data_IF_619231761491
#
_entry.id   IF_619231761491
#
_cell.length_a   1.000
_cell.length_b   1.000
_cell.length_c   1.000
_cell.angle_alpha   90.00
_cell.angle_beta   90.00
_cell.angle_gamma   90.00
#
_symmetry.space_group_name_H-M   'P 1'
#
loop_
_entity.id
_entity.type
_entity.pdbx_description
1 polymer ?
#
# COMPACT_ATOMS: atom_id res chain seq x y z
N UNK A 1 8.92 -17.86 -1.44
CA UNK A 1 9.47 -17.22 -2.63
C UNK A 1 10.32 -16.26 -1.24
N UNK A 2 10.80 -15.03 -2.06
CA UNK A 2 11.76 -14.12 -1.37
C UNK A 2 10.67 -13.05 -0.31
N UNK A 3 9.54 -13.19 -0.56
CA UNK A 3 8.35 -12.69 0.65
C UNK A 3 7.48 -13.44 1.23
N UNK A 4 8.42 -15.08 1.73
CA UNK A 4 8.11 -16.01 2.16
C UNK A 4 6.25 -16.76 2.21
N UNK A 5 5.77 -16.38 0.44
CA UNK A 5 4.82 -17.25 -0.03
C UNK A 5 5.09 -18.62 -0.05
N UNK A 6 4.37 -19.55 0.77
CA UNK A 6 4.34 -20.90 0.64
C UNK A 6 4.45 -21.46 -1.25
N UNK A 7 4.41 -22.86 -0.95
CA UNK A 7 3.85 -23.17 -2.12
C UNK A 7 2.63 -23.54 -1.85
N UNK A 8 1.94 -23.29 -3.15
CA UNK A 8 0.42 -23.40 -3.54
C UNK A 8 -0.96 -22.27 -2.64
N UNK A 9 -0.03 -21.62 -2.25
CA UNK A 9 -0.69 -20.13 -1.56
C UNK A 9 -1.64 -19.63 -2.86
N UNK A 10 -2.58 -19.66 -2.27
CA UNK A 10 -4.01 -19.22 -3.46
C UNK A 10 -3.83 -17.57 -4.57
N UNK A 11 -2.97 -16.81 -3.88
CA UNK A 11 -2.36 -15.89 -4.56
C UNK A 11 -1.25 -16.01 -5.42
N UNK A 12 -0.85 -16.89 -5.17
CA UNK A 12 -0.33 -17.44 -6.69
C UNK A 12 -0.62 -18.80 -7.64
N UNK A 13 -2.14 -18.53 -7.51
CA UNK A 13 -2.82 -19.18 -8.68
C UNK A 13 -3.47 -18.22 -9.46
N UNK A 14 -3.74 -18.67 -10.84
CA UNK A 14 -4.17 -17.98 -11.94
C UNK A 14 -5.04 -17.07 -11.85
N UNK A 15 -6.04 -17.56 -11.12
CA UNK A 15 -7.63 -16.85 -10.02
C UNK A 15 -6.78 -15.36 -9.89
N UNK A 16 -5.90 -15.04 -9.14
CA UNK A 16 -5.64 -13.72 -8.89
C UNK A 16 -4.07 -13.28 -9.48
N UNK A 17 -3.25 -13.87 -10.01
CA UNK A 17 -2.20 -13.62 -10.91
C UNK A 17 -1.98 -13.45 -12.00
N UNK A 18 -1.91 -12.35 -12.84
CA UNK A 18 -1.71 -12.38 -14.34
C UNK A 18 -0.32 -13.35 -14.54
N UNK A 19 -0.36 -14.26 -15.40
CA UNK A 19 1.23 -15.13 -15.55
C UNK A 19 1.00 -14.94 -17.15
N UNK A 20 2.59 -14.95 -17.53
CA UNK A 20 2.62 -15.23 -18.94
C UNK A 20 3.49 -16.18 -19.65
N UNK A 21 3.17 -16.59 -20.92
CA UNK A 21 3.00 -17.97 -21.49
C UNK A 21 4.58 -18.87 -20.72
N UNK A 22 4.67 -19.96 -20.38
CA UNK A 22 5.90 -20.73 -19.86
C UNK A 22 6.53 -20.33 -20.80
N UNK A 23 8.25 -20.44 -19.74
CA UNK A 23 9.52 -20.47 -21.22
C UNK A 23 9.81 -21.78 -21.62
N UNK A 24 10.95 -22.11 -22.03
CA UNK A 24 11.63 -23.57 -22.71
C UNK A 24 11.85 -24.11 -21.65
N UNK A 25 11.59 -23.52 -19.91
CA UNK A 25 11.94 -24.59 -18.58
C UNK A 25 10.77 -24.76 -18.10
N UNK A 26 9.36 -24.04 -18.61
CA UNK A 26 7.89 -23.99 -18.55
C UNK A 26 8.09 -23.08 -16.72
N UNK A 27 8.82 -22.51 -17.11
CA UNK A 27 8.81 -21.49 -15.93
C UNK A 27 8.24 -20.78 -16.17
N UNK A 28 7.00 -19.47 -15.61
CA UNK A 28 5.80 -18.42 -15.91
C UNK A 28 6.02 -17.25 -14.99
N UNK A 29 6.81 -16.04 -16.00
CA UNK A 29 6.70 -14.99 -15.57
C UNK A 29 5.39 -14.59 -14.81
N UNK A 30 5.38 -13.16 -14.38
CA UNK A 30 4.53 -12.88 -14.01
C UNK A 30 4.27 -11.25 -13.38
N UNK A 31 3.36 -10.71 -13.96
CA UNK A 31 2.66 -9.02 -13.78
C UNK A 31 2.88 -9.30 -12.61
N UNK A 32 3.33 -8.02 -11.94
CA UNK A 32 3.86 -7.67 -10.19
C UNK A 32 2.30 -7.96 -9.59
N UNK A 33 2.36 -8.24 -8.86
CA UNK A 33 0.68 -8.14 -7.79
C UNK A 33 0.78 -7.01 -6.58
N UNK A 34 1.87 -6.84 -6.32
CA UNK A 34 2.36 -5.50 -5.05
C UNK A 34 4.11 -5.08 -5.85
N UNK A 35 4.09 -3.60 -5.21
CA UNK A 35 5.03 -3.07 -5.15
C UNK A 35 6.49 -3.43 -4.19
N UNK A 36 6.45 -4.51 -3.59
CA UNK A 36 7.15 -5.10 -2.66
C UNK A 36 8.37 -6.04 -3.42
N UNK A 37 8.32 -6.53 -4.14
CA UNK A 37 9.81 -6.79 -5.58
C UNK A 37 10.84 -5.81 -5.29
N UNK A 38 10.17 -4.55 -5.28
CA UNK A 38 11.06 -3.54 -5.17
C UNK A 38 12.03 -3.44 -4.23
N UNK A 39 11.34 -3.73 -2.94
CA UNK A 39 11.75 -3.85 -1.67
C UNK A 39 12.93 -4.57 -1.46
N UNK A 40 12.20 -6.35 -2.04
CA UNK A 40 13.44 -6.95 -1.65
C UNK A 40 14.70 -6.70 -2.81
N UNK A 41 14.29 -6.22 -4.17
CA UNK A 41 15.64 -5.93 -5.14
C UNK A 41 16.86 -5.07 -3.96
N UNK A 42 15.70 -3.96 -3.35
CA UNK A 42 17.20 -2.62 -2.42
C UNK A 42 17.10 -3.19 -1.42
N UNK A 43 16.77 -4.52 -0.90
CA UNK A 43 17.80 -4.88 0.45
C UNK A 43 19.06 -5.89 -0.18
N UNK A 44 18.36 -6.45 -1.57
CA UNK A 44 19.80 -7.16 -2.54
C UNK A 44 20.55 -6.28 -2.62
N UNK A 45 20.64 -5.01 -2.62
CA UNK A 45 21.15 -4.05 -3.56
C UNK A 45 22.06 -2.76 -2.81
N UNK A 46 21.70 -2.98 -1.44
CA UNK A 46 22.41 -2.40 -0.61
C UNK A 46 22.00 -2.47 1.38
N UNK A 47 22.81 -2.44 1.72
CA UNK A 47 23.10 -2.92 3.55
C UNK A 47 22.32 -1.60 4.35
N UNK A 48 22.05 -2.68 5.59
CA UNK A 48 20.79 -1.68 6.50
C UNK A 48 21.72 -0.19 7.04
N UNK A 49 21.49 1.13 7.54
CA UNK A 49 19.52 1.21 7.10
C UNK A 49 19.22 1.56 5.56
N UNK A 50 18.05 0.83 5.68
CA UNK A 50 17.14 0.79 4.40
C UNK A 50 15.92 1.87 4.96
N UNK A 51 15.36 2.49 4.37
CA UNK A 51 13.96 3.76 3.82
C UNK A 51 13.69 3.60 2.67
N UNK A 52 12.73 3.34 2.50
CA UNK A 52 12.14 3.39 0.57
C UNK A 52 11.03 3.05 0.53
N UNK A 53 10.75 4.34 -0.38
CA UNK A 53 8.81 4.20 -1.06
C UNK A 53 8.95 4.15 -1.83
N UNK A 54 7.69 2.98 -2.35
CA UNK A 54 8.31 2.54 -3.84
C UNK A 54 6.87 1.98 -4.23
N UNK A 55 6.17 3.76 -4.89
CA UNK A 55 5.22 3.82 -5.50
C UNK A 55 5.14 2.95 -7.12
N UNK A 56 4.16 2.38 -7.81
CA UNK A 56 3.95 2.27 -9.01
C UNK A 56 2.40 1.30 -9.27
N UNK A 57 2.84 0.62 -10.30
CA UNK A 57 1.58 0.04 -11.10
C UNK A 57 1.96 -1.27 -10.55
N UNK A 58 0.80 -2.17 -10.12
CA UNK A 58 0.39 -3.65 -9.71
C UNK A 58 -0.76 -3.88 -11.16
N UNK A 59 -0.64 -5.37 -10.60
CA UNK A 59 -1.71 -6.23 -11.72
C UNK A 59 -2.54 -6.91 -10.57
N UNK A 60 -4.24 -7.63 -10.52
CA UNK A 60 -4.72 -8.16 -10.26
C UNK A 60 -5.61 -8.84 -10.64
N UNK A 61 -6.04 -9.97 -11.21
CA UNK A 61 -7.29 -10.15 -11.81
C UNK A 61 -8.58 -10.37 -11.04
N UNK A 62 -8.96 -8.67 -10.28
CA UNK A 62 -10.17 -8.33 -10.45
C UNK A 62 -10.74 -7.23 -10.98
N UNK A 63 -11.71 -7.14 -11.17
CA UNK A 63 -12.51 -5.61 -11.76
C UNK A 63 -14.09 -5.46 -11.64
N UNK A 64 -14.29 -4.88 -10.85
CA UNK A 64 -15.56 -4.03 -10.20
C UNK A 64 -15.47 -2.67 -10.17
N UNK A 65 -16.54 -2.04 -9.60
CA UNK A 65 -16.76 -0.51 -9.33
C UNK A 65 -15.42 0.33 -8.19
N UNK A 66 -15.02 -1.10 -7.92
CA UNK A 66 -14.21 -0.40 -6.56
C UNK A 66 -12.39 -1.16 -7.12
N UNK A 67 -12.19 -2.20 -7.86
CA UNK A 67 -11.61 -2.78 -8.09
C UNK A 67 -11.04 -2.94 -9.85
N UNK A 68 -10.19 -2.25 -10.29
CA UNK A 68 -9.42 -2.28 -11.27
C UNK A 68 -8.61 -3.31 -11.72
N UNK A 69 -8.34 -4.38 -13.14
CA UNK A 69 -7.33 -5.28 -13.33
C UNK A 69 -5.58 -4.84 -13.11
N UNK A 70 -5.71 -3.13 -13.69
CA UNK A 70 -4.19 -2.69 -13.18
C UNK A 70 -4.80 -1.31 -12.10
N UNK A 71 -3.44 -0.85 -11.15
CA UNK A 71 -3.78 0.14 -10.32
C UNK A 71 -2.89 0.49 -9.80
N UNK A 72 -2.76 1.36 -8.96
CA UNK A 72 -1.58 2.00 -8.29
C UNK A 72 -1.15 1.41 -6.52
N UNK A 73 -0.09 1.19 -6.09
CA UNK A 73 0.38 1.07 -5.06
C UNK A 73 1.18 1.70 -4.61
N UNK A 74 1.38 2.29 -3.27
CA UNK A 74 2.61 3.12 -2.58
C UNK A 74 2.82 1.53 -1.41
N UNK A 75 4.17 1.76 -1.35
CA UNK A 75 4.46 0.67 -0.25
C UNK A 75 5.86 1.26 0.69
N UNK A 76 5.91 1.27 1.76
CA UNK A 76 7.23 1.87 2.36
C UNK A 76 8.15 0.45 3.19
N UNK A 77 9.03 0.46 3.36
CA UNK A 77 9.74 -0.35 3.79
C UNK A 77 11.20 0.60 4.48
N UNK A 78 11.06 0.18 5.47
CA UNK A 78 11.87 0.29 6.72
C UNK A 78 12.89 -0.83 7.66
N UNK A 79 14.62 -0.81 7.44
CA UNK A 79 14.89 -1.74 8.64
C UNK A 79 16.32 -1.47 8.70
N UNK A 80 15.98 -1.06 10.13
CA UNK A 80 16.82 -0.68 11.04
C UNK A 80 17.03 -1.60 12.23
N UNK A 81 18.39 -1.12 12.99
CA UNK A 81 18.70 -2.08 14.09
C UNK A 81 17.81 -1.55 15.26
N UNK A 82 17.17 -0.33 14.95
CA UNK A 82 15.65 0.21 16.17
C UNK A 82 14.80 0.22 15.72
N UNK A 83 14.29 -0.77 14.54
CA UNK A 83 13.04 -0.37 13.65
C UNK A 83 11.97 -1.41 14.82
N UNK A 84 10.98 -0.59 14.97
CA UNK A 84 10.07 -1.00 16.01
C UNK A 84 8.52 -0.70 15.60
N UNK A 85 7.58 -1.20 16.27
CA UNK A 85 6.03 -1.72 15.84
C UNK A 85 5.45 0.38 16.22
N UNK A 86 5.86 0.75 16.91
CA UNK A 86 5.84 2.30 17.60
C UNK A 86 6.48 3.13 16.39
N UNK A 87 7.45 3.17 16.07
CA UNK A 87 7.59 3.52 15.30
C UNK A 87 6.90 3.52 13.54
N UNK A 88 6.56 2.05 13.21
CA UNK A 88 5.43 2.36 12.78
C UNK A 88 4.24 2.95 12.31
N UNK A 89 3.46 2.61 13.79
CA UNK A 89 2.31 3.18 14.10
C UNK A 89 2.46 4.73 14.10
N UNK A 90 3.82 5.59 14.58
CA UNK A 90 3.55 6.60 14.30
C UNK A 90 3.95 7.38 13.27
N UNK A 91 4.46 6.51 12.15
CA UNK A 91 4.90 7.09 10.45
C UNK A 91 3.57 7.20 10.12
N UNK A 92 2.67 6.19 10.47
CA UNK A 92 0.85 5.57 9.82
C UNK A 92 0.09 6.72 10.11
N UNK A 93 0.32 7.40 11.82
CA UNK A 93 -0.25 8.52 12.04
C UNK A 93 -0.22 9.62 11.25
N UNK A 94 1.17 10.31 11.28
CA UNK A 94 1.41 11.25 10.90
C UNK A 94 1.30 11.77 9.14
N UNK A 95 1.68 10.54 8.55
CA UNK A 95 0.93 10.00 7.52
C UNK A 95 -0.46 10.53 7.06
N UNK A 96 -1.17 9.45 8.17
CA UNK A 96 -2.75 9.67 7.68
C UNK A 96 -3.31 11.51 7.78
N UNK A 97 -2.57 12.08 9.10
CA UNK A 97 -2.84 13.68 9.42
C UNK A 97 -2.79 14.19 8.29
N UNK A 98 -1.27 14.04 7.68
CA UNK A 98 -1.09 14.67 6.23
C UNK A 98 -1.58 14.81 5.29
N UNK A 99 -2.06 13.65 5.10
CA UNK A 99 -2.53 13.37 3.63
C UNK A 99 -4.17 13.49 3.90
N UNK A 100 -5.01 13.59 4.90
CA UNK A 100 -6.35 13.69 4.74
C UNK A 100 -6.35 15.17 5.65
N UNK A 101 -5.41 15.97 6.30
CA UNK A 101 -5.14 17.06 6.48
C UNK A 101 -6.42 17.29 7.47
N UNK A 102 -6.11 16.51 8.62
CA UNK A 102 -6.61 16.82 10.04
C UNK A 102 -5.86 16.30 11.18
N UNK A 103 -6.04 17.52 12.14
CA UNK A 103 -4.77 17.20 12.88
C UNK A 103 -4.59 16.34 13.97
N UNK A 104 -6.17 15.29 14.43
CA UNK A 104 -6.66 14.54 15.48
C UNK A 104 -7.33 13.43 14.57
N UNK A 105 -6.31 12.49 14.00
CA UNK A 105 -6.94 11.39 13.23
C UNK A 105 -7.13 10.15 14.37
N UNK A 106 -7.79 9.70 14.55
CA UNK A 106 -7.99 8.29 15.48
C UNK A 106 -7.90 6.85 14.57
N UNK A 107 -6.79 6.28 14.66
CA UNK A 107 -6.71 4.91 13.88
C UNK A 107 -6.68 3.94 15.01
N UNK A 108 -7.29 3.01 13.94
CA UNK A 108 -7.76 1.52 14.67
C UNK A 108 -6.66 0.33 14.03
N UNK A 109 -5.85 -0.35 14.71
CA UNK A 109 -5.27 -1.52 14.18
C UNK A 109 -5.56 -2.90 14.40
N UNK A 110 -6.27 -2.93 13.59
CA UNK A 110 -6.52 -4.70 13.71
C UNK A 110 -5.66 -6.03 13.36
N UNK A 111 -5.58 -7.15 14.17
CA UNK A 111 -4.37 -7.79 14.21
C UNK A 111 -5.31 -8.23 12.38
N UNK A 112 -4.11 -8.89 11.28
CA UNK A 112 -4.45 -9.24 10.03
C UNK A 112 -3.35 -10.56 9.50
N UNK A 113 -3.38 -10.86 8.77
CA UNK A 113 -1.82 -11.63 8.21
C UNK A 113 -1.52 -11.45 7.16
N UNK A 114 -0.16 -11.47 6.57
CA UNK A 114 0.32 -11.61 5.87
C UNK A 114 1.45 -12.08 5.54
N UNK A 115 1.67 -13.37 4.85
CA UNK A 115 3.11 -13.98 4.26
C UNK A 115 4.09 -13.67 4.96
N UNK A 116 4.50 -11.98 4.33
CA UNK A 116 5.64 -11.23 4.57
C UNK A 116 6.09 -10.39 5.82
N UNK A 117 4.59 -9.97 6.81
CA UNK A 117 5.08 -9.75 7.41
C UNK A 117 4.74 -10.63 9.24
N UNK A 118 5.31 -9.74 10.26
CA UNK A 118 4.96 -11.29 11.82
C UNK A 118 5.29 -10.32 13.05
N UNK A 119 4.50 -9.21 13.64
CA UNK A 119 2.93 -9.39 13.26
C UNK A 119 2.21 -8.30 12.38
N UNK A 120 0.99 -8.79 11.97
CA UNK A 120 0.27 -8.05 10.28
C UNK A 120 -0.55 -7.01 11.27
N UNK A 121 -1.03 -6.61 10.44
CA UNK A 121 -2.42 -5.56 11.08
C UNK A 121 -2.75 -5.07 9.68
N UNK A 122 -4.07 -4.82 9.75
CA UNK A 122 -4.79 -3.55 9.06
C UNK A 122 -5.22 -2.25 10.11
N UNK A 123 -5.18 -1.12 8.88
CA UNK A 123 -4.88 -0.31 9.71
C UNK A 123 -6.57 0.85 9.35
N UNK A 124 -7.52 1.03 10.48
CA UNK A 124 -8.69 1.58 10.16
C UNK A 124 -8.42 3.10 10.62
N UNK A 125 -9.36 3.82 9.72
CA UNK A 125 -9.46 5.38 10.47
C UNK A 125 -10.79 6.05 10.70
N UNK A 126 -11.18 6.42 12.00
CA UNK A 126 -12.68 6.89 12.46
C UNK A 126 -12.68 8.21 11.13
N UNK A 127 -14.78 7.67 10.59
CA UNK A 127 -15.14 8.61 9.70
C UNK A 127 -16.68 8.83 9.82
N UNK A 128 -17.37 9.22 9.60
CA UNK A 128 -18.46 9.90 9.35
C UNK A 128 -18.99 9.03 7.50
N UNK A 129 -20.61 8.16 7.71
CA UNK A 129 -20.78 8.28 6.60
C UNK A 129 -22.50 8.84 6.42
N UNK A 130 -22.28 10.27 5.60
CA UNK A 130 -23.73 10.81 5.85
C UNK A 130 -23.64 11.61 4.61
N UNK A 131 -25.28 11.51 3.98
CA UNK A 131 -25.27 11.81 2.73
C UNK A 131 -24.46 11.44 1.27
N UNK A 132 -24.18 9.93 1.69
CA UNK A 132 -23.18 9.59 0.75
C UNK A 132 -22.03 10.38 0.40
N UNK A 133 -21.03 11.07 1.20
CA UNK A 133 -19.98 11.51 1.71
C UNK A 133 -19.06 10.66 2.79
N UNK A 134 -18.09 10.40 2.93
CA UNK A 134 -17.37 9.94 3.74
C UNK A 134 -16.46 11.13 4.22
N UNK A 135 -16.58 11.55 5.69
CA UNK A 135 -15.58 12.49 6.39
C UNK A 135 -14.92 11.81 7.27
N UNK A 136 -13.68 12.26 7.30
CA UNK A 136 -12.44 11.49 8.26
C UNK A 136 -12.65 12.19 9.63
N UNK A 137 -12.38 11.58 11.07
CA UNK A 137 -11.97 12.39 11.96
C UNK A 137 -13.11 12.73 13.03
N UNK A 138 -14.41 12.47 12.05
CA UNK A 138 -15.99 12.46 12.60
C UNK A 138 -16.42 10.87 12.72
N UNK A 139 -17.71 11.18 13.41
CA UNK A 139 -18.35 9.80 13.31
C UNK A 139 -17.81 8.41 14.47
N UNK A 140 -18.38 8.04 14.57
CA UNK A 140 -18.34 6.31 15.07
C UNK A 140 -17.88 5.57 14.53
N UNK A 141 -17.79 5.59 13.08
CA UNK A 141 -17.44 4.29 12.61
C UNK A 141 -15.93 4.38 11.87
N UNK A 142 -15.67 3.04 11.00
CA UNK A 142 -14.73 2.87 10.71
C UNK A 142 -14.23 2.42 9.39
N UNK A 143 -12.88 2.71 8.68
CA UNK A 143 -12.91 2.65 6.97
C UNK A 143 -11.29 2.26 7.48
N UNK A 144 -10.80 0.83 6.56
CA UNK A 144 -9.66 0.17 6.65
C UNK A 144 -9.08 1.23 5.52
N UNK A 145 -8.14 1.63 5.65
CA UNK A 145 -7.22 2.48 4.40
C UNK A 145 -6.03 1.46 3.88
N UNK A 146 -4.88 0.63 4.86
CA UNK A 146 -4.12 0.03 4.69
C UNK A 146 -3.32 -1.12 5.64
N UNK A 147 -2.61 -1.99 4.71
CA UNK A 147 -1.89 -2.78 5.49
C UNK A 147 -0.72 -2.72 6.36
N UNK A 148 -0.53 -3.13 7.05
CA UNK A 148 0.99 -3.47 7.67
C UNK A 148 1.74 -4.18 8.66
N UNK A 149 3.06 -4.16 9.11
CA UNK A 149 3.44 -4.81 9.94
C UNK A 149 5.28 -5.27 9.71
N UNK A 150 5.53 -5.94 10.84
CA UNK A 150 6.55 -6.18 10.96
C UNK A 150 7.24 -7.08 10.16
N UNK A 151 8.48 -6.78 9.32
CA UNK A 151 9.05 -7.79 8.28
C UNK A 151 9.17 -9.25 8.57
N UNK A 152 8.79 -10.07 8.18
CA UNK A 152 9.05 -11.50 8.85
C UNK A 152 10.23 -12.24 8.76
N UNK A 153 11.08 -12.39 10.04
CA UNK A 153 12.28 -12.55 9.65
C UNK A 153 13.00 -13.92 8.72
N UNK A 154 11.96 -14.70 7.82
CA UNK A 154 12.65 -15.28 6.70
C UNK A 154 12.60 -14.38 5.24
N UNK A 155 11.78 -12.99 5.24
CA UNK A 155 12.01 -12.06 4.31
C UNK A 155 13.39 -11.31 4.16
N UNK A 156 13.99 -11.27 5.49
CA UNK A 156 15.21 -10.79 5.80
C UNK A 156 16.04 -11.72 5.89
N UNK A 157 16.00 -13.01 6.25
CA UNK A 157 16.98 -14.05 5.70
C UNK A 157 17.41 -14.67 4.42
N UNK A 158 15.79 -14.16 3.79
CA UNK A 158 15.89 -14.56 1.79
C UNK A 158 16.68 -13.43 1.47
N UNK A 159 16.85 -11.98 2.15
CA UNK A 159 17.77 -11.09 1.18
C UNK A 159 19.17 -11.00 2.35
N UNK A 160 19.94 -11.89 3.17
CA UNK A 160 21.08 -12.06 3.36
C UNK A 160 21.11 -10.81 4.56
N UNK A 161 20.42 -10.63 5.33
CA UNK A 161 20.28 -9.77 6.43
C UNK A 161 19.81 -11.18 7.87
N UNK A 162 20.20 -10.50 8.86
CA UNK A 162 20.63 -11.45 9.87
C UNK A 162 19.52 -10.71 10.77
N UNK A 163 18.06 -11.55 11.24
CA UNK A 163 17.03 -10.80 11.98
C UNK A 163 17.32 -10.85 13.46
N UNK A 164 18.08 -11.64 14.04
CA UNK A 164 18.51 -11.18 15.17
C UNK A 164 19.41 -9.62 15.79
N UNK A 165 19.91 -9.16 14.55
CA UNK A 165 20.72 -7.91 14.31
C UNK A 165 19.35 -6.93 13.68
N UNK A 166 19.12 -7.01 12.66
CA UNK A 166 18.35 -6.42 12.34
C UNK A 166 17.01 -6.22 12.32
N UNK A 167 15.84 -5.13 12.78
CA UNK A 167 14.26 -5.17 12.67
C UNK A 167 13.85 -4.48 11.34
N UNK A 168 12.64 -4.43 11.29
CA UNK A 168 12.04 -3.83 10.06
C UNK A 168 10.64 -3.46 9.88
N UNK A 169 9.92 -2.51 9.37
CA UNK A 169 8.30 -2.25 9.09
C UNK A 169 8.10 -2.29 7.85
N UNK A 170 6.96 -2.72 7.53
CA UNK A 170 6.63 -2.45 5.88
C UNK A 170 4.84 -1.86 6.25
N UNK A 171 4.66 -1.27 5.05
CA UNK A 171 3.66 -0.81 4.81
C UNK A 171 2.84 -0.69 3.52
N UNK A 172 1.56 -1.40 3.04
CA UNK A 172 1.32 -0.78 1.66
C UNK A 172 -0.16 -0.18 1.59
N UNK A 173 -0.45 0.51 0.86
CA UNK A 173 -2.30 0.88 0.42
C UNK A 173 -2.29 1.26 -0.94
N UNK A 174 -3.44 1.41 -1.68
CA UNK A 174 -3.85 1.43 -2.94
C UNK A 174 -3.72 3.08 -3.15
N UNK A 175 -3.02 3.45 -4.24
CA UNK A 175 -3.07 5.23 -4.33
C UNK A 175 -4.44 5.73 -4.62
N UNK A 176 -5.12 4.81 -5.78
CA UNK A 176 -6.42 5.17 -6.21
C UNK A 176 -7.79 5.10 -4.93
N UNK A 177 -7.52 3.93 -4.22
CA UNK A 177 -8.57 3.99 -3.26
C UNK A 177 -8.45 5.07 -1.91
N UNK A 178 -7.40 5.78 -1.49
CA UNK A 178 -7.26 6.95 -1.07
C UNK A 178 -7.34 8.35 -1.15
N UNK A 179 -7.12 7.93 -2.90
CA UNK A 179 -7.23 9.56 -3.63
C UNK A 179 -8.69 9.71 -3.79
N UNK A 180 -10.10 8.04 -3.99
CA UNK A 180 -11.15 8.29 -4.09
C UNK A 180 -11.72 8.88 -2.58
N UNK A 181 -11.16 8.35 -1.52
CA UNK A 181 -11.71 8.43 -0.23
C UNK A 181 -11.38 10.03 0.40
N UNK A 182 -10.29 10.75 -0.30
CA UNK A 182 -9.95 11.87 0.21
C UNK A 182 -11.12 13.34 -1.17
N UNK A 183 -10.80 13.06 -1.94
CA UNK A 183 -11.92 13.58 -3.03
C UNK A 183 -13.02 13.10 -3.18
N UNK A 184 -14.02 12.31 -2.13
CA UNK A 184 -15.12 12.35 -2.85
C UNK A 184 -15.24 11.33 -4.05
N UNK A 185 -14.52 10.45 -4.87
CA UNK A 185 -14.98 10.43 -5.99
C UNK A 185 -15.51 8.62 -5.68
N UNK A 186 -16.44 8.60 -6.72
CA UNK A 186 -17.54 7.25 -6.00
C UNK A 186 -17.10 6.19 -6.59
N UNK A 187 -16.26 6.15 -7.95
CA UNK A 187 -15.97 5.10 -8.68
C UNK A 187 -15.16 5.35 -9.06
N UNK A 188 -13.93 3.73 -8.81
CA UNK A 188 -12.68 3.73 -10.13
C UNK A 188 -12.52 4.10 -11.26
N UNK A 189 -13.37 3.60 -11.94
CA UNK A 189 -13.12 3.09 -13.57
C UNK A 189 -12.78 4.64 -14.18
N UNK A 190 -13.50 5.52 -14.18
CA UNK A 190 -13.02 6.75 -14.79
C UNK A 190 -11.40 7.55 -14.43
N UNK A 191 -10.88 6.86 -13.74
CA UNK A 191 -9.68 7.15 -13.52
C UNK A 191 -8.96 6.64 -14.99
N UNK A 192 -9.36 5.20 -15.32
CA UNK A 192 -8.44 4.72 -16.44
C UNK A 192 -9.04 4.85 -17.91
N UNK A 193 -10.37 5.82 -17.88
CA UNK A 193 -10.84 6.29 -19.37
C UNK A 193 -10.12 7.27 -20.06
N UNK A 194 -9.47 7.81 -19.08
CA UNK A 194 -8.95 9.10 -20.21
C UNK A 194 -10.13 10.49 -20.73
N UNK A 195 -11.27 10.31 -19.48
CA UNK A 195 -12.18 11.20 -19.55
C UNK A 195 -11.92 12.65 -19.75
N UNK A 196 -11.91 13.54 -20.80
CA UNK A 196 -11.54 14.94 -20.44
C UNK A 196 -12.61 15.97 -19.22
N UNK A 197 -13.50 15.43 -19.62
CA UNK A 197 -14.58 16.22 -18.98
C UNK A 197 -14.21 16.05 -17.39
N UNK A 198 -14.21 14.50 -16.88
CA UNK A 198 -13.75 14.13 -15.70
C UNK A 198 -12.43 14.70 -14.82
N UNK A 199 -11.39 14.71 -16.16
CA UNK A 199 -10.39 15.36 -15.43
C UNK A 199 -10.57 16.79 -15.31
N UNK A 200 -11.44 17.24 -16.19
CA UNK A 200 -11.82 19.03 -15.88
C UNK A 200 -12.29 19.25 -14.56
N UNK A 201 -13.36 17.67 -14.11
CA UNK A 201 -13.84 18.15 -12.66
C UNK A 201 -12.77 17.38 -11.37
N UNK A 202 -12.58 16.54 -11.67
CA UNK A 202 -11.93 15.67 -10.53
C UNK A 202 -10.00 15.95 -10.96
N UNK A 203 -9.82 16.46 -12.21
CA UNK A 203 -8.17 16.28 -12.19
C UNK A 203 -7.39 17.42 -11.72
N UNK A 204 -6.14 17.11 -11.67
CA UNK A 204 -5.23 18.61 -10.85
C UNK A 204 -4.65 18.87 -11.52
N UNK A 205 -3.57 20.22 -11.59
CA UNK A 205 -3.47 21.32 -12.52
C UNK A 205 -1.99 20.51 -12.51
N UNK A 206 -1.04 20.33 -13.81
CA UNK A 206 0.25 19.70 -13.40
C UNK A 206 1.50 20.52 -12.60
N UNK A 207 1.16 21.65 -12.60
CA UNK A 207 2.22 22.72 -12.12
C UNK A 207 1.29 22.85 -10.69
N UNK A 208 0.31 22.64 -10.11
CA UNK A 208 0.14 22.55 -8.92
C UNK A 208 0.46 21.78 -7.95
N UNK A 209 1.80 22.00 -7.16
CA UNK A 209 2.47 21.01 -6.58
C UNK A 209 1.91 21.54 -5.26
N UNK A 210 1.77 19.73 -4.74
CA UNK A 210 1.29 19.67 -3.35
C UNK A 210 2.89 19.94 -2.54
N UNK A 211 2.59 20.85 -0.96
CA UNK A 211 3.53 21.48 -0.26
C UNK A 211 3.05 20.93 0.84
N UNK A 212 3.87 20.76 2.02
CA UNK A 212 3.20 20.42 3.80
C UNK A 212 2.85 22.12 4.24
N UNK A 213 3.31 23.05 3.26
CA UNK A 213 2.40 24.45 3.74
C UNK A 213 1.25 24.74 2.90
N UNK A 214 1.24 24.05 1.45
CA UNK A 214 -0.23 24.57 0.94
C UNK A 214 -0.96 23.50 1.15
N UNK A 215 -0.68 21.87 1.44
CA UNK A 215 -2.07 21.12 1.42
C UNK A 215 -1.39 20.69 0.10
N UNK A 216 -2.69 19.39 -0.06
CA UNK A 216 -3.18 18.59 -0.93
C UNK A 216 -4.73 19.06 -1.55
N UNK A 217 -5.58 19.80 -1.06
CA UNK A 217 -6.39 20.29 -1.17
C UNK A 217 -6.87 21.80 -2.12
N UNK A 218 -6.03 22.06 -2.48
CA UNK A 218 -5.82 23.47 -3.00
C UNK A 218 -6.44 23.54 -4.67
#
# INVERSE_FOLDING_TARGET
>A
TKLNFPVGHPAREMHDTFFFAPDENGERKLLRTHTSPVQVRTMLAQQPPIRVICPGRTYRNDSDQTHTPMFHQVEGLVIDKSANLGHLKWILEEFCKSFFEIDDVKMRFRPSFFPFTEPSMEVDIQCSRKGGEIRFGEGDDWLEILGCGMVHPNVLRNCGLDPDVYQGFAWGMGIDRIAMLKYGMPDLRPFFEADVRWLSHYGFRPLDLPTLTGGLSS
#
